data_IF_757355490105
#
_entry.id   IF_757355490105
#
_cell.length_a   1.000
_cell.length_b   1.000
_cell.length_c   1.000
_cell.angle_alpha   90.00
_cell.angle_beta   90.00
_cell.angle_gamma   90.00
#
_symmetry.space_group_name_H-M   'P 1'
#
loop_
_entity.id
_entity.type
_entity.pdbx_description
1 polymer ?
#
# COMPACT_ATOMS: atom_id res chain seq x y z
N UNK A 1 26.07 -83.44 38.93
CA UNK A 1 26.93 -82.89 37.79
C UNK A 1 26.45 -81.27 38.23
N UNK A 2 27.73 -81.25 38.60
CA UNK A 2 27.61 -79.45 39.13
C UNK A 2 28.24 -78.44 37.53
N UNK A 3 27.53 -77.87 36.75
CA UNK A 3 27.98 -76.80 36.01
C UNK A 3 28.56 -75.70 36.79
N UNK A 4 29.72 -75.65 36.86
CA UNK A 4 30.90 -74.45 37.30
C UNK A 4 31.32 -74.08 36.36
N UNK A 5 30.35 -72.62 36.21
CA UNK A 5 30.60 -71.29 35.39
C UNK A 5 32.06 -70.65 35.86
N UNK A 6 32.67 -70.73 34.99
CA UNK A 6 33.86 -69.30 35.24
C UNK A 6 33.87 -68.12 35.03
N UNK A 7 34.04 -67.30 35.94
CA UNK A 7 33.54 -65.91 35.49
C UNK A 7 34.98 -64.81 34.87
N UNK A 8 34.92 -63.85 34.05
CA UNK A 8 35.94 -63.85 33.29
C UNK A 8 36.54 -62.19 34.62
N UNK A 9 38.09 -62.56 34.49
CA UNK A 9 38.60 -61.89 35.48
C UNK A 9 38.73 -60.25 34.69
N UNK A 10 38.17 -59.35 35.74
CA UNK A 10 37.87 -57.57 34.80
C UNK A 10 39.36 -56.86 35.57
N UNK A 11 40.13 -56.59 34.12
CA UNK A 11 41.75 -56.11 34.57
C UNK A 11 40.69 -54.52 34.56
N UNK A 12 40.81 -53.76 36.07
CA UNK A 12 41.08 -52.86 36.27
C UNK A 12 42.43 -51.90 36.51
N UNK A 13 41.89 -50.77 35.48
CA UNK A 13 43.60 -50.13 35.24
C UNK A 13 44.03 -49.14 36.54
N UNK A 14 44.71 -49.16 36.84
CA UNK A 14 45.39 -47.84 37.83
C UNK A 14 45.76 -46.52 37.68
N UNK A 15 45.12 -46.52 36.50
CA UNK A 15 46.07 -45.28 35.83
C UNK A 15 45.36 -43.52 36.06
N UNK A 16 43.69 -43.80 36.21
CA UNK A 16 43.15 -42.16 36.49
C UNK A 16 43.69 -41.64 37.73
N UNK A 17 44.41 -41.88 39.04
CA UNK A 17 44.96 -41.25 40.07
C UNK A 17 46.22 -40.32 39.27
N UNK A 18 46.81 -40.36 38.39
CA UNK A 18 48.18 -39.21 38.26
C UNK A 18 47.41 -38.15 37.31
N UNK A 19 46.73 -38.55 36.88
CA UNK A 19 45.88 -37.05 35.68
C UNK A 19 45.02 -36.78 37.12
N UNK A 20 44.25 -36.91 38.01
CA UNK A 20 43.62 -35.90 38.88
C UNK A 20 44.33 -35.18 39.61
N UNK A 21 45.86 -35.60 40.34
CA UNK A 21 46.85 -35.42 41.24
C UNK A 21 47.67 -33.97 40.42
N UNK A 22 47.74 -34.11 38.81
CA UNK A 22 48.16 -33.17 38.36
C UNK A 22 47.36 -31.53 38.06
N UNK A 23 46.08 -32.24 38.35
CA UNK A 23 45.29 -31.05 37.91
C UNK A 23 44.91 -30.38 39.55
N UNK A 24 44.93 -31.57 40.79
CA UNK A 24 44.94 -30.40 42.03
C UNK A 24 46.27 -29.32 41.90
N UNK A 25 47.32 -29.87 41.38
CA UNK A 25 48.72 -29.31 41.52
C UNK A 25 48.28 -28.18 41.01
N UNK A 26 47.94 -27.87 39.43
CA UNK A 26 47.39 -26.68 38.69
C UNK A 26 46.63 -25.91 39.48
N UNK A 27 45.96 -26.24 40.58
CA UNK A 27 45.01 -25.51 41.09
C UNK A 27 45.22 -24.22 41.76
N UNK A 28 46.05 -24.19 42.88
CA UNK A 28 47.09 -23.17 43.16
C UNK A 28 47.49 -21.75 42.22
N UNK A 29 47.99 -22.29 40.92
CA UNK A 29 48.48 -21.28 39.87
C UNK A 29 47.17 -20.64 39.29
N UNK A 30 45.97 -21.61 38.92
CA UNK A 30 44.68 -20.86 38.68
C UNK A 30 44.40 -19.65 39.04
N UNK A 31 44.58 -20.12 40.95
CA UNK A 31 43.70 -19.03 41.40
C UNK A 31 44.27 -17.74 41.39
N UNK A 32 46.06 -17.89 41.35
CA UNK A 32 46.26 -16.32 41.74
C UNK A 32 46.91 -15.58 39.81
N UNK A 33 46.55 -16.52 38.54
CA UNK A 33 45.82 -15.54 37.21
C UNK A 33 44.55 -15.31 37.64
N UNK A 34 43.80 -15.72 38.34
CA UNK A 34 42.53 -15.46 37.80
C UNK A 34 42.39 -14.07 39.28
N UNK A 35 43.11 -13.69 40.32
CA UNK A 35 43.25 -12.79 41.41
C UNK A 35 43.78 -11.64 39.92
N UNK A 36 44.81 -11.61 39.48
CA UNK A 36 45.36 -10.99 38.28
C UNK A 36 44.43 -10.18 37.79
N UNK A 37 43.64 -11.05 36.90
CA UNK A 37 42.48 -11.01 36.06
C UNK A 37 41.68 -9.96 36.36
N UNK A 38 40.91 -10.72 37.63
CA UNK A 38 40.07 -9.87 38.68
C UNK A 38 40.26 -8.41 38.65
N UNK A 39 41.85 -7.57 39.02
CA UNK A 39 42.45 -6.84 39.87
C UNK A 39 42.57 -6.18 38.31
N UNK A 40 43.02 -6.48 37.52
CA UNK A 40 43.43 -5.30 36.03
C UNK A 40 41.05 -5.22 35.20
N UNK A 41 40.40 -5.90 35.53
CA UNK A 41 39.12 -6.11 35.10
C UNK A 41 38.25 -5.48 36.11
N UNK A 42 38.32 -5.07 37.25
CA UNK A 42 37.88 -4.04 38.01
C UNK A 42 37.69 -2.72 37.55
N UNK A 43 38.63 -1.67 37.25
CA UNK A 43 38.40 -0.65 36.69
C UNK A 43 37.82 -0.71 35.42
N UNK A 44 37.99 -1.85 34.44
CA UNK A 44 36.97 -1.75 33.22
C UNK A 44 35.73 -2.44 33.42
N UNK A 45 35.11 -2.77 34.28
CA UNK A 45 34.19 -3.36 34.83
C UNK A 45 32.94 -1.53 35.55
N UNK A 46 34.12 -1.05 36.29
CA UNK A 46 33.28 -0.18 36.83
C UNK A 46 33.02 0.81 35.78
N UNK A 47 33.79 0.98 35.11
CA UNK A 47 33.97 2.04 33.77
C UNK A 47 32.66 1.44 32.36
N UNK A 48 32.68 -0.13 32.38
CA UNK A 48 31.36 -0.33 31.65
C UNK A 48 30.37 -0.11 32.63
N UNK A 49 30.45 -0.39 34.06
CA UNK A 49 28.65 -0.14 34.50
C UNK A 49 28.35 1.32 34.55
N UNK A 50 29.28 2.04 34.61
CA UNK A 50 28.83 3.96 34.29
C UNK A 50 28.73 4.27 32.91
N UNK A 51 29.04 3.74 31.84
CA UNK A 51 28.78 3.48 30.32
C UNK A 51 27.78 3.07 30.34
N UNK A 52 27.28 1.48 30.68
CA UNK A 52 25.77 1.05 30.81
C UNK A 52 24.77 1.98 30.33
N UNK A 53 24.43 3.01 31.30
CA UNK A 53 23.28 3.93 31.39
C UNK A 53 24.01 4.89 30.05
N UNK A 54 24.43 5.31 29.44
CA UNK A 54 24.83 6.09 28.70
C UNK A 54 24.60 5.24 27.26
N UNK A 55 25.19 3.98 27.20
CA UNK A 55 24.45 3.45 26.06
C UNK A 55 23.40 2.73 26.23
N UNK A 56 22.50 2.39 27.70
CA UNK A 56 21.26 2.40 27.09
C UNK A 56 20.30 3.34 26.65
N UNK A 57 20.79 5.01 26.86
CA UNK A 57 20.42 6.18 27.09
C UNK A 57 20.47 6.25 25.45
N UNK A 58 21.70 6.30 24.93
CA UNK A 58 21.59 6.35 23.32
C UNK A 58 20.95 5.05 22.05
N UNK A 59 21.10 4.27 23.08
CA UNK A 59 19.79 3.15 22.61
C UNK A 59 18.69 2.97 21.90
N UNK A 60 18.13 4.28 23.56
CA UNK A 60 16.78 4.44 23.70
C UNK A 60 16.33 5.39 22.71
N UNK A 61 17.20 6.52 22.47
CA UNK A 61 17.28 7.28 21.86
C UNK A 61 17.22 7.20 20.14
N UNK A 62 18.01 5.98 19.77
CA UNK A 62 18.30 5.43 18.49
C UNK A 62 16.86 4.76 17.71
N UNK A 63 16.44 4.13 18.89
CA UNK A 63 15.02 3.27 18.51
C UNK A 63 14.16 4.40 18.77
N UNK A 64 13.92 5.38 19.30
CA UNK A 64 12.69 6.25 19.62
C UNK A 64 13.22 7.13 18.12
N UNK A 65 13.92 7.62 17.42
CA UNK A 65 14.26 8.24 16.39
C UNK A 65 13.59 7.48 15.05
N UNK A 66 14.34 6.01 15.05
CA UNK A 66 14.23 5.02 14.15
C UNK A 66 12.79 4.82 13.90
N UNK A 67 11.70 4.88 14.81
CA UNK A 67 10.17 4.80 15.23
C UNK A 67 9.87 6.18 14.40
N UNK A 68 10.20 6.97 14.77
CA UNK A 68 9.73 7.99 14.79
C UNK A 68 9.83 8.53 13.00
N UNK A 69 11.00 7.82 12.45
CA UNK A 69 11.23 7.96 11.27
C UNK A 69 10.30 7.01 10.48
N UNK A 70 10.38 5.67 11.01
CA UNK A 70 9.73 4.73 10.21
C UNK A 70 8.00 5.12 10.31
N UNK A 71 7.40 5.92 11.22
CA UNK A 71 6.18 6.13 10.99
C UNK A 71 5.81 7.41 10.04
N UNK A 72 7.00 8.39 10.29
CA UNK A 72 6.64 9.83 9.52
C UNK A 72 6.82 9.16 8.17
N UNK A 73 7.77 8.30 7.64
CA UNK A 73 8.03 7.32 6.09
C UNK A 73 7.23 6.30 6.03
N UNK A 74 6.41 6.12 7.00
CA UNK A 74 5.80 4.77 6.88
C UNK A 74 4.45 4.98 5.78
N UNK A 75 3.61 3.62 5.63
CA UNK A 75 2.59 3.42 4.82
C UNK A 75 0.99 4.96 4.79
N UNK A 76 1.46 5.28 6.34
CA UNK A 76 0.04 6.53 6.18
C UNK A 76 1.18 7.50 6.65
N UNK A 77 2.13 7.85 6.04
CA UNK A 77 2.82 9.34 6.13
C UNK A 77 2.88 10.39 5.73
N UNK A 78 3.16 11.44 5.98
CA UNK A 78 2.87 12.47 5.36
C UNK A 78 3.36 12.78 3.37
N UNK A 79 3.93 11.64 3.37
CA UNK A 79 3.78 11.42 2.02
C UNK A 79 2.67 11.19 1.04
N UNK A 80 2.06 10.03 1.79
CA UNK A 80 0.78 10.14 0.88
C UNK A 80 -0.62 10.79 1.20
N UNK A 81 -0.28 11.40 2.82
CA UNK A 81 -1.40 12.61 2.96
C UNK A 81 -1.42 13.50 1.43
N UNK A 82 -0.02 13.95 1.10
CA UNK A 82 0.23 14.28 -0.53
C UNK A 82 -0.47 13.80 -1.60
N UNK A 83 -0.39 12.85 -1.63
CA UNK A 83 -0.79 12.23 -2.81
C UNK A 83 -2.53 12.40 -2.87
N UNK A 84 -3.19 11.77 -1.78
CA UNK A 84 -3.82 12.04 -1.22
C UNK A 84 -5.02 13.04 -0.97
N UNK A 85 -3.69 14.17 -0.85
CA UNK A 85 -5.26 15.67 -0.59
C UNK A 85 -4.97 16.41 -2.10
N UNK A 86 -3.95 16.00 -3.22
CA UNK A 86 -3.76 16.39 -4.45
C UNK A 86 -5.22 15.33 -5.29
N UNK A 87 -5.66 13.88 -5.30
CA UNK A 87 -6.30 13.36 -5.61
C UNK A 87 -7.90 13.80 -5.09
N UNK A 88 -7.98 14.12 -3.77
CA UNK A 88 -9.48 14.44 -3.20
C UNK A 88 -9.19 16.01 -3.60
N UNK A 89 -8.33 16.86 -3.93
CA UNK A 89 -8.77 17.83 -4.42
C UNK A 89 -9.70 18.26 -6.38
N UNK A 90 -8.81 17.38 -6.88
CA UNK A 90 -9.24 16.79 -8.37
C UNK A 90 -10.86 16.54 -8.49
N UNK A 91 -10.74 15.81 -7.52
CA UNK A 91 -12.11 14.79 -7.61
C UNK A 91 -13.29 15.61 -7.04
N UNK A 92 -13.05 16.06 -5.98
CA UNK A 92 -14.08 17.88 -5.57
C UNK A 92 -14.77 18.54 -6.49
N UNK A 93 -13.20 19.26 -7.63
CA UNK A 93 -13.66 19.87 -8.41
C UNK A 93 -14.24 19.59 -9.60
N UNK A 94 -14.20 18.09 -9.87
CA UNK A 94 -14.92 17.52 -10.67
C UNK A 94 -16.29 17.15 -10.51
N UNK A 95 -16.40 16.95 -9.28
CA UNK A 95 -17.82 17.04 -8.43
C UNK A 95 -18.70 17.98 -8.50
N UNK A 96 -17.98 19.15 -8.32
CA UNK A 96 -18.47 20.74 -8.39
C UNK A 96 -18.69 20.86 -10.08
N UNK A 97 -18.20 20.64 -10.66
CA UNK A 97 -18.54 21.10 -12.28
C UNK A 97 -19.69 20.37 -12.71
N UNK A 98 -19.49 18.49 -12.51
CA UNK A 98 -20.60 17.77 -12.69
C UNK A 98 -22.01 18.74 -12.10
N UNK A 99 -22.01 18.81 -10.68
CA UNK A 99 -23.07 19.64 -10.53
C UNK A 99 -23.54 20.71 -10.96
N UNK A 100 -23.02 21.78 -11.36
CA UNK A 100 -23.23 22.85 -12.07
C UNK A 100 -23.56 22.65 -13.61
N UNK A 101 -23.00 21.75 -14.18
CA UNK A 101 -23.96 21.03 -15.28
C UNK A 101 -24.99 21.02 -15.41
N UNK A 102 -25.14 19.96 -14.19
CA UNK A 102 -26.13 19.14 -14.30
C UNK A 102 -27.42 20.26 -13.90
N UNK A 103 -27.61 21.25 -12.99
CA UNK A 103 -28.24 22.43 -12.28
C UNK A 103 -28.27 22.90 -13.74
N UNK A 104 -27.70 23.21 -14.55
CA UNK A 104 -28.05 23.94 -15.91
C UNK A 104 -28.73 23.43 -16.75
N UNK A 105 -28.30 21.95 -17.16
CA UNK A 105 -29.43 20.94 -18.13
C UNK A 105 -30.81 20.84 -16.84
N UNK A 106 -30.80 20.89 -15.41
CA UNK A 106 -31.81 21.06 -15.07
C UNK A 106 -33.18 22.08 -15.21
N UNK A 107 -32.33 23.17 -15.09
CA UNK A 107 -32.64 24.57 -15.41
C UNK A 107 -33.05 24.14 -17.22
N UNK A 108 -32.45 23.99 -18.10
CA UNK A 108 -33.04 24.03 -19.63
C UNK A 108 -34.23 23.15 -19.47
N UNK A 109 -34.21 22.10 -19.30
CA UNK A 109 -35.52 20.88 -19.10
C UNK A 109 -36.44 21.55 -18.36
N UNK A 110 -36.67 22.66 -17.08
CA UNK A 110 -37.85 23.01 -16.73
C UNK A 110 -37.89 24.20 -17.42
N UNK A 111 -37.30 24.84 -18.12
CA UNK A 111 -37.35 26.23 -19.29
C UNK A 111 -38.20 25.84 -20.12
N UNK A 112 -38.27 24.75 -20.38
CA UNK A 112 -38.78 23.95 -21.91
C UNK A 112 -39.84 23.37 -21.58
N UNK A 113 -40.06 22.52 -20.30
CA UNK A 113 -41.51 21.95 -19.48
C UNK A 113 -42.35 23.11 -19.22
N UNK A 114 -41.81 24.72 -19.08
CA UNK A 114 -42.78 25.38 -18.17
C UNK A 114 -43.26 26.16 -19.10
N UNK A 115 -42.73 26.18 -20.72
CA UNK A 115 -43.79 26.63 -22.11
C UNK A 115 -43.98 25.86 -22.92
N UNK A 116 -45.48 25.04 -22.49
CA UNK A 116 -45.97 23.75 -23.51
C UNK A 116 -46.15 24.40 -24.93
N UNK A 117 -46.01 25.60 -25.09
CA UNK A 117 -46.29 25.95 -26.47
C UNK A 117 -45.22 26.35 -26.85
N UNK A 118 -43.83 25.74 -26.74
CA UNK A 118 -42.76 25.65 -27.12
C UNK A 118 -42.17 24.33 -27.41
N UNK A 119 -42.38 23.04 -26.56
CA UNK A 119 -42.79 22.04 -26.98
C UNK A 119 -43.50 21.28 -27.94
N UNK A 120 -44.50 22.24 -28.20
CA UNK A 120 -45.70 21.98 -29.29
C UNK A 120 -45.48 21.94 -30.44
N UNK A 121 -44.27 23.62 -30.61
CA UNK A 121 -43.52 24.14 -31.50
C UNK A 121 -42.51 23.67 -32.43
N UNK A 122 -41.99 22.78 -31.44
CA UNK A 122 -40.84 22.17 -32.00
C UNK A 122 -41.50 20.27 -32.06
N UNK A 123 -42.44 20.09 -31.68
CA UNK A 123 -42.82 18.68 -32.30
C UNK A 123 -43.83 18.93 -33.51
N UNK A 124 -44.15 20.39 -33.78
CA UNK A 124 -44.96 20.00 -35.12
C UNK A 124 -43.66 20.43 -36.20
N UNK A 125 -42.49 21.32 -35.52
CA UNK A 125 -41.74 21.65 -36.94
C UNK A 125 -40.50 20.46 -36.97
N UNK A 126 -40.13 20.00 -36.18
CA UNK A 126 -39.40 18.66 -36.60
C UNK A 126 -39.52 17.42 -36.37
N UNK A 127 -40.34 17.54 -35.41
CA UNK A 127 -40.83 15.90 -35.75
C UNK A 127 -42.22 15.69 -36.44
N UNK A 128 -43.11 17.10 -37.44
CA UNK A 128 -44.05 16.98 -38.01
C UNK A 128 -45.71 16.94 -37.15
N UNK A 129 -45.41 16.51 -35.57
CA UNK A 129 -46.58 15.90 -34.85
C UNK A 129 -47.43 16.62 -34.95
N UNK A 130 -48.65 15.67 -35.36
CA UNK A 130 -50.08 16.11 -35.57
C UNK A 130 -51.34 15.27 -34.06
N UNK A 131 -51.66 15.88 -33.67
CA UNK A 131 -52.98 16.00 -32.20
C UNK A 131 -54.01 15.13 -33.29
N UNK A 132 -54.30 13.81 -32.21
CA UNK A 132 -55.96 13.15 -32.83
C UNK A 132 -56.92 14.07 -33.55
N UNK A 133 -56.84 14.15 -34.53
CA UNK A 133 -58.10 14.92 -35.03
C UNK A 133 -57.19 15.95 -35.75
N UNK A 134 -56.08 16.05 -36.29
CA UNK A 134 -55.89 17.33 -36.88
C UNK A 134 -55.45 16.40 -38.57
N UNK A 135 -55.24 16.57 -39.98
CA UNK A 135 -55.05 16.22 -41.24
C UNK A 135 -53.92 17.20 -41.40
N UNK A 136 -52.75 16.33 -41.86
CA UNK A 136 -51.27 16.89 -42.58
C UNK A 136 -51.87 17.07 -43.82
N UNK A 137 -51.51 18.37 -44.30
CA UNK A 137 -51.53 18.35 -45.84
C UNK A 137 -50.00 17.87 -46.35
N UNK A 138 -49.61 17.35 -47.23
CA UNK A 138 -48.44 17.32 -47.95
C UNK A 138 -48.66 17.51 -49.30
N UNK A 139 -47.42 18.68 -49.81
CA UNK A 139 -47.51 18.91 -51.20
C UNK A 139 -47.00 17.58 -52.16
N UNK A 140 -47.31 17.42 -53.46
CA UNK A 140 -47.40 16.33 -53.88
C UNK A 140 -46.18 16.58 -54.49
N UNK A 141 -45.44 15.13 -54.64
CA UNK A 141 -43.77 15.42 -55.30
C UNK A 141 -43.70 15.83 -56.98
N UNK A 142 -42.61 17.09 -56.59
CA UNK A 142 -42.59 17.86 -57.88
C UNK A 142 -42.34 16.32 -59.26
N UNK A 143 -42.98 16.88 -59.88
CA UNK A 143 -42.57 15.87 -61.34
C UNK A 143 -41.42 15.55 -61.88
N UNK A 144 -41.07 14.21 -61.88
CA UNK A 144 -39.48 14.15 -62.23
C UNK A 144 -39.11 14.86 -63.33
N UNK A 145 -37.93 15.81 -63.17
CA UNK A 145 -37.59 16.38 -64.60
C UNK A 145 -36.64 15.72 -65.19
N UNK A 146 -37.61 16.03 -66.11
CA UNK A 146 -36.94 14.84 -67.51
C UNK A 146 -35.81 15.76 -67.81
N UNK A 147 -34.55 15.45 -67.77
CA UNK A 147 -33.81 16.17 -68.18
C UNK A 147 -33.54 15.75 -70.06
N UNK A 148 -33.18 16.40 -70.37
CA UNK A 148 -33.85 16.03 -72.53
C UNK A 148 -32.29 15.18 -72.65
N UNK A 149 -32.22 14.01 -73.02
CA UNK A 149 -31.31 13.87 -73.63
C UNK A 149 -30.95 14.37 -74.96
N UNK A 150 -29.72 14.80 -74.54
CA UNK A 150 -29.21 15.96 -75.82
C UNK A 150 -28.16 15.02 -76.74
N UNK A 151 -29.17 14.42 -77.22
CA UNK A 151 -28.64 13.74 -78.75
C UNK A 151 -27.66 14.72 -79.72
N UNK A 152 -26.63 14.95 -79.11
CA UNK A 152 -24.90 15.59 -79.49
C UNK A 152 -24.30 14.35 -79.72
N UNK A 153 -23.95 13.86 -81.04
CA UNK A 153 -22.67 13.29 -81.92
C UNK A 153 -23.83 12.40 -82.36
N UNK A 154 -24.20 12.21 -83.51
CA UNK A 154 -23.91 11.41 -84.53
C UNK A 154 -23.71 12.39 -86.03
N UNK A 155 -22.47 12.23 -85.97
CA UNK A 155 -21.54 12.49 -87.22
C UNK A 155 -20.49 12.15 -87.22
#
# INVERSE_FOLDING_TARGET
>A
MDLRIERPKIRVMPRAQRGLSALVDCAPQAEVFGQRIKQRLRPASTWLYASRRRLATVGVAAVTVWLFLHVMFGANGMVVYRQKRADYQTLRHEIDELQKENNHYTGQIKALQTDPKTIEKEAREQLHYARPGEVVYVAPAPPPVQIPATNAAQK
#
